data_IF_946551349309
#
_entry.id   IF_946551349309
#
_cell.length_a   1.000
_cell.length_b   1.000
_cell.length_c   1.000
_cell.angle_alpha   90.00
_cell.angle_beta   90.00
_cell.angle_gamma   90.00
#
_symmetry.space_group_name_H-M   'P 1'
#
loop_
_entity.id
_entity.type
_entity.pdbx_description
1 polymer ?
#
# COMPACT_ATOMS: atom_id res chain seq x y z
N UNK A 1 14.06 -3.10 15.73
CA UNK A 1 13.53 -2.47 14.56
C UNK A 1 14.71 -1.70 13.92
N UNK A 2 14.68 -1.40 12.44
CA UNK A 2 15.35 -0.32 11.64
C UNK A 2 14.69 0.08 10.51
N UNK A 3 13.46 -0.17 10.46
CA UNK A 3 12.47 0.46 9.60
C UNK A 3 10.87 0.50 10.27
N UNK A 4 10.73 1.60 9.99
CA UNK A 4 9.24 1.99 9.59
C UNK A 4 8.22 1.47 8.17
N UNK A 5 7.09 1.46 9.02
CA UNK A 5 6.42 1.24 7.95
C UNK A 5 4.87 2.40 8.58
N UNK A 6 5.10 3.55 7.69
CA UNK A 6 4.06 4.97 7.57
C UNK A 6 3.20 4.77 6.55
N UNK A 7 2.39 5.11 6.59
CA UNK A 7 0.69 5.00 5.79
C UNK A 7 0.40 6.51 6.07
N UNK A 8 -0.29 6.86 4.83
CA UNK A 8 -0.05 7.91 4.47
C UNK A 8 -2.09 7.84 3.36
N UNK A 9 -2.98 8.57 3.94
CA UNK A 9 -4.32 8.94 3.53
C UNK A 9 -4.35 10.41 2.70
N UNK A 10 -5.23 10.83 2.03
CA UNK A 10 -5.19 11.66 1.42
C UNK A 10 -5.44 12.91 2.53
N UNK A 11 -6.88 12.82 2.85
CA UNK A 11 -7.60 13.95 3.38
C UNK A 11 -8.53 13.41 4.59
N UNK A 12 -7.90 12.63 5.62
CA UNK A 12 -8.54 12.11 6.34
C UNK A 12 -9.35 12.69 7.60
N UNK A 13 -9.82 13.82 6.96
CA UNK A 13 -11.10 14.99 7.77
C UNK A 13 -12.48 14.62 6.98
N UNK A 14 -13.55 15.28 8.02
CA UNK A 14 -14.50 15.13 6.96
C UNK A 14 -14.89 16.72 7.17
N UNK A 15 -16.44 16.96 6.35
CA UNK A 15 -16.29 17.95 5.75
C UNK A 15 -16.29 19.35 6.81
N UNK A 16 -16.56 18.84 8.31
CA UNK A 16 -16.55 19.68 9.28
C UNK A 16 -15.34 19.97 9.90
N UNK A 17 -14.11 19.46 9.28
CA UNK A 17 -12.67 19.22 9.66
C UNK A 17 -12.35 18.30 10.68
N UNK A 18 -13.20 17.61 11.44
CA UNK A 18 -12.81 16.60 12.30
C UNK A 18 -12.25 15.49 11.57
N UNK A 19 -11.05 14.64 12.56
CA UNK A 19 -10.58 13.94 11.97
C UNK A 19 -11.06 12.53 12.17
N UNK A 20 -10.88 11.79 10.64
CA UNK A 20 -11.54 10.36 11.23
C UNK A 20 -10.47 9.50 12.20
N UNK A 21 -11.95 8.48 13.05
CA UNK A 21 -11.50 8.08 14.43
C UNK A 21 -9.91 7.09 14.28
N UNK A 22 -9.13 6.71 13.47
CA UNK A 22 -8.23 6.26 13.16
C UNK A 22 -7.08 7.01 13.74
N UNK A 23 -7.15 8.43 13.70
CA UNK A 23 -6.14 8.88 13.76
C UNK A 23 -5.51 9.43 12.93
N UNK A 24 -5.27 10.74 12.26
CA UNK A 24 -4.91 11.04 10.96
C UNK A 24 -3.57 10.86 10.70
N UNK A 25 -3.63 9.72 9.48
CA UNK A 25 -2.27 9.26 8.89
C UNK A 25 -2.42 10.48 7.62
N UNK A 26 -2.42 11.60 8.33
CA UNK A 26 -2.02 12.88 7.11
C UNK A 26 -0.45 12.98 7.00
N UNK A 27 0.01 14.31 5.92
CA UNK A 27 1.03 14.42 5.73
C UNK A 27 2.04 15.13 6.71
N UNK A 28 1.54 15.43 7.82
CA UNK A 28 1.93 16.29 9.27
C UNK A 28 2.50 15.13 9.90
N UNK A 29 1.67 14.01 10.56
CA UNK A 29 2.12 12.80 10.49
C UNK A 29 3.11 12.13 10.52
N UNK A 30 2.97 11.98 9.07
CA UNK A 30 4.07 11.46 7.95
C UNK A 30 5.41 11.80 8.55
N UNK A 31 5.53 13.28 8.11
CA UNK A 31 6.84 14.14 8.30
C UNK A 31 6.96 13.94 9.65
N UNK A 32 6.16 14.20 11.04
CA UNK A 32 6.53 13.76 12.42
C UNK A 32 6.91 12.14 12.74
N UNK A 33 6.67 11.33 12.28
CA UNK A 33 6.85 10.27 12.08
C UNK A 33 8.56 9.77 11.16
N UNK A 34 8.74 9.93 10.37
CA UNK A 34 9.80 10.09 9.49
C UNK A 34 10.98 10.74 10.06
N UNK A 35 10.61 12.58 10.47
CA UNK A 35 11.57 12.96 11.12
C UNK A 35 12.29 11.93 12.19
N UNK A 36 10.71 11.53 12.82
CA UNK A 36 11.75 10.87 14.46
C UNK A 36 12.30 9.64 14.18
N UNK A 37 11.76 8.87 13.04
CA UNK A 37 12.44 7.41 12.63
C UNK A 37 14.24 7.84 12.51
N UNK A 38 14.07 9.06 11.51
CA UNK A 38 15.32 9.47 10.79
C UNK A 38 16.52 9.99 12.35
N UNK A 39 15.89 10.51 12.82
CA UNK A 39 16.72 10.77 14.02
C UNK A 39 17.53 9.66 14.86
N UNK A 40 16.50 8.38 14.88
CA UNK A 40 16.90 7.19 15.56
C UNK A 40 17.56 6.03 14.34
N UNK A 41 18.00 6.59 13.37
CA UNK A 41 18.87 5.49 12.40
C UNK A 41 17.51 4.95 11.52
N UNK A 42 16.58 5.44 11.71
CA UNK A 42 15.50 4.14 10.81
C UNK A 42 15.12 4.66 9.52
N UNK A 43 15.10 3.79 8.70
CA UNK A 43 14.27 3.74 7.09
C UNK A 43 13.24 3.85 7.49
N UNK A 44 12.72 3.97 6.01
CA UNK A 44 11.09 3.68 6.34
C UNK A 44 10.19 3.37 5.12
N UNK A 45 9.30 2.57 4.94
CA UNK A 45 8.56 2.24 4.12
C UNK A 45 7.59 3.27 4.00
N UNK A 46 7.15 4.22 3.05
CA UNK A 46 5.71 4.91 2.51
C UNK A 46 4.62 4.12 2.09
N UNK A 47 3.33 4.14 3.11
CA UNK A 47 2.26 3.52 2.41
C UNK A 47 1.49 4.23 1.68
N UNK A 48 1.65 4.39 0.72
CA UNK A 48 0.45 5.35 0.08
C UNK A 48 -1.12 4.28 -0.27
N UNK A 49 -2.38 4.86 0.28
CA UNK A 49 -3.33 4.23 0.10
C UNK A 49 -4.17 4.58 -0.61
N UNK A 50 -4.62 5.97 -1.34
CA UNK A 50 -4.71 6.69 -2.28
C UNK A 50 -6.36 6.43 -1.86
N UNK A 51 -6.57 6.67 -0.48
CA UNK A 51 -7.72 7.03 0.03
C UNK A 51 -7.66 8.13 0.96
N UNK A 52 -8.94 8.32 1.88
CA UNK A 52 -9.08 9.17 2.84
C UNK A 52 -9.00 8.43 4.06
N UNK A 53 -9.05 7.11 4.27
CA UNK A 53 -9.28 6.82 5.56
C UNK A 53 -8.84 5.41 5.36
N UNK A 54 -8.61 3.80 5.53
CA UNK A 54 -8.30 2.75 5.53
C UNK A 54 -8.39 2.20 4.09
N UNK A 55 -8.15 1.72 3.22
CA UNK A 55 -7.44 0.92 1.62
C UNK A 55 -7.70 -0.42 2.42
N UNK A 56 -8.72 -1.49 1.64
CA UNK A 56 -8.01 -3.05 2.34
C UNK A 56 -9.15 -3.72 1.04
N UNK A 57 -8.68 -5.04 0.96
CA UNK A 57 -9.72 -5.82 0.01
C UNK A 57 -11.24 -5.67 -0.37
N UNK A 58 -11.80 -4.88 1.23
CA UNK A 58 -13.41 -4.63 1.07
C UNK A 58 -13.50 -3.31 0.14
N UNK A 59 -12.46 -2.71 0.52
CA UNK A 59 -12.63 -1.02 -0.14
C UNK A 59 -11.51 -0.36 -0.54
N UNK A 60 -11.78 0.54 -1.80
CA UNK A 60 -10.41 0.81 -2.41
C UNK A 60 -11.44 1.67 -2.97
N UNK A 61 -11.76 2.59 -2.38
CA UNK A 61 -12.64 3.92 -2.90
C UNK A 61 -11.52 5.05 -2.94
N UNK A 62 -11.13 5.97 -4.43
CA UNK A 62 -10.88 6.86 -4.10
C UNK A 62 -10.84 7.89 -3.19
N UNK A 63 -9.91 8.79 -3.05
CA UNK A 63 -10.64 10.23 -2.07
C UNK A 63 -11.18 11.17 -2.65
N UNK A 64 -12.33 11.80 -1.25
CA UNK A 64 -13.80 12.21 -1.66
C UNK A 64 -13.55 13.24 -2.71
N UNK A 65 -12.31 14.00 -2.83
CA UNK A 65 -11.58 15.13 -3.72
C UNK A 65 -11.75 14.47 -5.03
N UNK A 66 -11.74 12.95 -5.13
CA UNK A 66 -11.67 12.74 -6.76
C UNK A 66 -12.39 11.36 -7.05
N UNK A 67 -13.85 11.30 -6.13
CA UNK A 67 -14.98 10.40 -5.92
C UNK A 67 -15.66 10.49 -7.56
N UNK A 68 -15.52 11.93 -8.30
CA UNK A 68 -16.49 11.95 -9.84
C UNK A 68 -15.23 11.41 -10.91
N UNK A 69 -14.24 11.40 -10.27
CA UNK A 69 -12.84 11.20 -11.39
C UNK A 69 -13.24 9.87 -12.54
N UNK A 70 -13.38 10.03 -13.90
CA UNK A 70 -13.41 8.73 -14.59
C UNK A 70 -12.24 8.47 -14.90
N UNK A 71 -11.71 7.09 -15.31
CA UNK A 71 -10.07 6.61 -15.43
C UNK A 71 -9.25 7.56 -15.31
N UNK A 72 -9.20 8.17 -16.29
CA UNK A 72 -7.68 9.05 -17.23
C UNK A 72 -7.59 9.93 -16.27
N UNK A 73 -8.95 10.45 -15.94
CA UNK A 73 -8.58 11.63 -14.37
C UNK A 73 -7.55 10.85 -12.99
N UNK A 74 -8.36 9.57 -12.97
CA UNK A 74 -8.30 9.12 -11.49
C UNK A 74 -6.04 8.50 -12.03
N UNK A 75 -5.46 7.95 -12.94
CA UNK A 75 -4.88 7.79 -13.71
C UNK A 75 -3.59 9.00 -13.11
N UNK A 76 -3.92 10.43 -13.54
CA UNK A 76 -3.24 11.17 -13.55
C UNK A 76 -3.70 12.17 -11.86
N UNK A 77 -4.32 11.83 -11.56
CA UNK A 77 -4.65 11.94 -9.81
C UNK A 77 -3.80 10.92 -9.06
N UNK A 78 -3.40 10.00 -9.12
CA UNK A 78 -2.32 8.91 -8.19
C UNK A 78 -0.93 9.57 -8.64
N UNK A 79 -0.88 9.41 -10.35
CA UNK A 79 0.57 10.03 -10.24
C UNK A 79 1.19 11.52 -9.85
N UNK A 80 0.28 12.68 -9.75
CA UNK A 80 0.17 14.08 -9.61
C UNK A 80 0.20 13.84 -7.90
N UNK A 81 -0.56 13.20 -7.22
CA UNK A 81 -0.52 12.76 -6.03
C UNK A 81 0.61 12.25 -5.12
N UNK A 82 1.24 11.13 -5.79
CA UNK A 82 2.73 10.39 -5.79
C UNK A 82 3.62 11.59 -5.46
N UNK A 83 4.13 12.27 -7.12
CA UNK A 83 4.73 13.50 -7.19
C UNK A 83 5.23 14.00 -6.07
N UNK A 84 3.57 15.13 -5.68
CA UNK A 84 3.87 15.73 -4.74
C UNK A 84 3.95 15.55 -3.48
N UNK A 85 3.58 13.96 -2.54
CA UNK A 85 4.13 14.25 -1.52
C UNK A 85 5.81 13.66 -2.25
N UNK A 86 6.54 12.98 -2.84
CA UNK A 86 7.75 12.47 -3.06
C UNK A 86 8.65 14.27 -2.67
N UNK A 87 8.01 14.93 -3.34
CA UNK A 87 8.79 16.43 -3.62
C UNK A 87 8.47 17.30 -2.35
N UNK A 88 7.23 17.23 -1.88
CA UNK A 88 7.47 17.56 -0.24
C UNK A 88 8.45 17.40 0.75
N UNK A 89 8.71 15.56 0.57
CA UNK A 89 9.60 14.69 1.38
C UNK A 89 10.65 15.14 1.13
N UNK A 90 11.28 15.39 0.13
CA UNK A 90 12.52 16.16 -0.73
C UNK A 90 12.93 17.04 -0.75
N UNK A 91 12.24 18.42 -0.15
CA UNK A 91 12.33 19.56 0.15
C UNK A 91 12.84 19.12 1.46
N UNK A 92 12.25 18.39 2.26
CA UNK A 92 12.49 17.93 3.79
C UNK A 92 13.48 17.03 4.13
N UNK A 93 14.24 16.66 2.98
CA UNK A 93 15.46 15.77 3.64
C UNK A 93 14.70 14.23 3.93
N UNK A 94 13.40 13.64 3.37
CA UNK A 94 12.43 12.87 4.20
C UNK A 94 12.40 11.66 3.30
N UNK A 95 13.19 11.70 2.29
CA UNK A 95 12.61 10.44 0.92
C UNK A 95 12.85 9.19 1.91
N UNK A 96 11.48 8.68 1.54
CA UNK A 96 11.97 6.83 1.81
C UNK A 96 12.28 6.11 1.57
N UNK A 97 13.25 5.20 2.23
CA UNK A 97 13.42 4.13 1.02
C UNK A 97 13.05 2.75 0.40
N UNK A 98 11.56 2.98 0.65
CA UNK A 98 10.63 2.28 -0.34
C UNK A 98 9.38 2.80 -0.18
N UNK A 99 8.77 2.88 -1.39
CA UNK A 99 7.10 3.32 -1.90
C UNK A 99 5.95 2.41 -1.91
N UNK A 100 5.20 2.04 -0.74
CA UNK A 100 3.91 1.00 -1.46
C UNK A 100 3.05 1.91 -2.04
N UNK A 101 2.94 1.45 -3.13
CA UNK A 101 1.79 1.86 -4.32
C UNK A 101 0.28 1.66 -4.54
N UNK A 102 -0.37 1.72 -3.13
CA UNK A 102 -1.86 1.19 -2.42
C UNK A 102 -1.23 0.27 -2.01
N UNK A 103 -2.63 -0.11 -1.19
CA UNK A 103 -2.53 -0.87 0.09
C UNK A 103 -3.44 -1.89 -0.13
N UNK A 104 -3.27 -3.80 0.26
CA UNK A 104 -3.93 -4.46 0.00
C UNK A 104 -4.83 -4.36 -1.62
N UNK A 105 -4.30 -4.21 -2.43
CA UNK A 105 -4.82 -4.27 -3.85
C UNK A 105 -5.11 -5.48 -4.50
N UNK A 106 -5.25 -6.26 -3.44
CA UNK A 106 -5.74 -7.86 -4.51
C UNK A 106 -6.95 -7.62 -5.22
N UNK A 107 -8.03 -6.87 -4.58
CA UNK A 107 -9.14 -6.46 -5.43
C UNK A 107 -8.75 -5.42 -5.92
N UNK A 108 -7.95 -4.91 -6.24
CA UNK A 108 -7.84 -3.64 -7.30
C UNK A 108 -7.51 -2.05 -6.31
N UNK A 109 -7.79 -0.67 -6.76
CA UNK A 109 -7.87 0.11 -6.09
C UNK A 109 -8.46 1.60 -7.20
N UNK A 110 -8.81 2.34 -6.80
CA UNK A 110 -10.31 2.87 -7.44
C UNK A 110 -11.39 2.67 -7.89
N UNK A 111 -12.15 2.63 -6.61
CA UNK A 111 -13.07 1.75 -6.94
C UNK A 111 -13.85 2.73 -7.40
N UNK A 112 -15.44 2.38 -8.33
CA UNK A 112 -15.14 1.43 -9.61
C UNK A 112 -14.54 0.82 -10.41
N UNK A 113 -13.62 1.94 -10.88
CA UNK A 113 -12.72 1.80 -12.22
C UNK A 113 -11.84 0.79 -12.06
N UNK A 114 -11.10 0.45 -11.25
CA UNK A 114 -9.70 -0.07 -10.98
C UNK A 114 -10.09 -1.71 -10.03
N UNK A 115 -11.25 -2.00 -10.38
CA UNK A 115 -11.98 -3.55 -10.18
C UNK A 115 -11.18 -4.27 -10.63
N UNK A 116 -11.31 -5.91 -9.42
CA UNK A 116 -10.21 -6.75 -9.85
C UNK A 116 -10.94 -6.91 -11.46
N UNK A 117 -12.02 -6.53 -12.01
CA UNK A 117 -12.73 -7.26 -13.32
C UNK A 117 -12.22 -6.70 -14.54
N UNK A 118 -11.37 -5.12 -14.11
CA UNK A 118 -10.27 -4.25 -14.96
C UNK A 118 -9.05 -4.46 -14.84
N UNK A 119 -8.54 -5.33 -14.87
CA UNK A 119 -7.01 -5.18 -14.90
C UNK A 119 -6.07 -4.69 -15.40
N UNK A 120 -6.47 -3.95 -16.81
CA UNK A 120 -6.04 -2.55 -17.23
C UNK A 120 -5.82 -1.39 -16.68
N UNK A 121 -7.24 -0.72 -16.19
CA UNK A 121 -7.04 -0.04 -15.30
C UNK A 121 -6.38 -0.46 -14.18
N UNK A 122 -6.40 -1.20 -13.29
CA UNK A 122 -5.35 -1.65 -12.09
C UNK A 122 -4.14 -0.98 -12.56
N UNK A 123 -3.17 -1.60 -13.35
CA UNK A 123 -1.99 -1.61 -13.92
C UNK A 123 -1.83 -0.31 -14.72
N UNK A 124 -2.60 0.52 -14.97
CA UNK A 124 -2.40 2.08 -15.45
C UNK A 124 -2.72 2.93 -14.15
N UNK A 125 -3.38 2.78 -13.00
CA UNK A 125 -3.16 3.08 -11.96
C UNK A 125 -1.66 3.38 -10.77
N UNK A 126 -1.52 2.00 -10.96
CA UNK A 126 -0.52 1.55 -10.06
C UNK A 126 1.14 2.26 -11.16
N UNK A 127 0.81 1.68 -12.08
CA UNK A 127 1.62 2.23 -13.45
C UNK A 127 2.53 3.87 -13.38
N UNK A 128 0.93 4.49 -13.03
CA UNK A 128 1.08 6.05 -12.57
C UNK A 128 2.05 6.20 -11.24
N UNK A 129 1.28 5.44 -9.94
CA UNK A 129 2.05 5.94 -9.30
C UNK A 129 3.92 5.50 -8.94
N UNK A 130 4.13 4.66 -9.84
CA UNK A 130 5.41 3.73 -10.16
C UNK A 130 6.32 4.68 -10.68
N UNK A 131 5.66 5.55 -11.94
CA UNK A 131 6.43 6.67 -12.77
C UNK A 131 6.82 7.96 -12.03
N UNK A 132 5.68 8.20 -11.05
CA UNK A 132 6.09 9.37 -10.25
C UNK A 132 6.79 8.81 -9.53
N UNK A 133 7.27 7.84 -8.71
CA UNK A 133 8.37 7.45 -7.74
C UNK A 133 9.90 7.45 -8.31
N UNK A 134 9.75 6.61 -9.48
CA UNK A 134 10.95 6.79 -10.43
C UNK A 134 11.19 8.34 -10.82
N UNK A 135 10.67 9.13 -10.81
CA UNK A 135 11.05 10.46 -10.83
C UNK A 135 11.60 11.15 -10.15
N UNK A 136 11.09 11.49 -8.87
CA UNK A 136 10.95 12.05 -7.98
C UNK A 136 12.23 11.61 -7.28
N UNK A 137 12.13 9.82 -7.12
CA UNK A 137 12.87 9.28 -5.79
C UNK A 137 13.23 7.86 -6.45
N UNK A 138 14.22 8.15 -7.68
CA UNK A 138 15.20 6.99 -8.41
C UNK A 138 15.13 5.91 -7.56
N UNK A 139 15.94 6.23 -6.41
CA UNK A 139 16.39 5.20 -5.59
C UNK A 139 15.67 4.47 -4.67
N UNK A 140 14.34 5.09 -3.91
CA UNK A 140 13.06 4.32 -3.57
C UNK A 140 12.87 2.97 -4.25
N UNK A 141 12.75 2.12 -3.32
CA UNK A 141 11.91 0.69 -4.21
C UNK A 141 10.92 0.86 -4.32
N UNK A 142 10.07 0.70 -4.65
CA UNK A 142 8.61 0.21 -5.26
C UNK A 142 7.71 -0.97 -4.75
N UNK A 143 7.28 -1.00 -3.88
CA UNK A 143 6.32 -2.15 -3.40
C UNK A 143 5.04 -2.17 -3.65
N UNK A 144 4.45 -3.24 -4.37
CA UNK A 144 2.88 -3.59 -4.89
C UNK A 144 2.53 -4.39 -3.55
N UNK A 145 1.50 -4.09 -2.76
CA UNK A 145 1.21 -5.35 -1.52
C UNK A 145 -0.02 -5.61 -1.79
N UNK A 146 -0.52 -7.17 -1.35
CA UNK A 146 -1.55 -8.03 -1.56
C UNK A 146 -2.01 -7.96 -0.26
N UNK A 147 -3.04 -8.92 0.24
CA UNK A 147 -3.83 -9.47 1.58
C UNK A 147 -3.78 -10.83 1.80
N UNK A 148 -3.22 -11.22 0.84
CA UNK A 148 -3.32 -13.43 0.21
C UNK A 148 -2.27 -13.68 0.67
N UNK A 149 -1.52 -13.77 2.10
CA UNK A 149 0.49 -14.07 1.91
C UNK A 149 -0.04 -15.37 1.94
N UNK A 150 -0.93 -16.19 2.14
CA UNK A 150 -0.77 -18.29 2.25
C UNK A 150 -1.49 -18.56 0.99
N UNK A 151 -1.98 -17.53 0.35
CA UNK A 151 -2.74 -17.85 -0.81
C UNK A 151 -1.99 -17.59 -2.32
N UNK A 152 -0.71 -18.89 -2.37
CA UNK A 152 -0.38 -19.07 -4.18
C UNK A 152 -0.50 -18.67 -5.40
N UNK A 153 -1.83 -19.42 -5.39
CA UNK A 153 -2.33 -19.58 -6.47
C UNK A 153 -3.15 -18.09 -6.80
N UNK A 154 -3.77 -17.36 -5.78
CA UNK A 154 -4.41 -15.73 -6.00
C UNK A 154 -3.09 -14.78 -6.03
N UNK A 155 -2.37 -14.98 -5.92
CA UNK A 155 -1.14 -14.32 -5.38
C UNK A 155 -0.42 -14.19 -7.11
N UNK A 156 0.12 -15.58 -8.30
CA UNK A 156 0.00 -15.79 -9.15
C UNK A 156 -0.56 -15.12 -10.08
N UNK A 157 -1.62 -15.50 -10.22
CA UNK A 157 -3.05 -14.80 -10.93
C UNK A 157 -2.74 -12.88 -10.98
N UNK A 158 -2.80 -12.49 -9.67
CA UNK A 158 -2.79 -11.17 -9.65
C UNK A 158 -1.25 -10.97 -10.45
N UNK A 159 -0.21 -11.23 -9.99
CA UNK A 159 1.16 -10.93 -10.65
C UNK A 159 0.94 -11.20 -12.02
N UNK A 160 1.05 -12.24 -12.18
CA UNK A 160 0.81 -12.81 -13.66
C UNK A 160 0.16 -11.72 -14.93
N UNK A 161 -1.01 -11.24 -14.15
CA UNK A 161 -2.28 -10.57 -14.77
C UNK A 161 -1.29 -9.05 -15.05
N UNK A 162 -0.68 -8.70 -13.58
CA UNK A 162 0.07 -7.35 -13.67
C UNK A 162 1.35 -6.87 -14.30
N UNK A 163 2.02 -8.25 -14.55
CA UNK A 163 3.44 -7.81 -14.78
C UNK A 163 3.33 -7.92 -17.04
N UNK A 164 2.13 -8.63 -16.90
CA UNK A 164 1.90 -8.25 -18.51
C UNK A 164 1.83 -6.69 -19.08
N UNK A 165 0.90 -5.82 -18.32
CA UNK A 165 0.71 -4.61 -18.41
C UNK A 165 1.00 -3.55 -17.91
N UNK A 166 1.92 -3.56 -16.21
CA UNK A 166 2.08 -2.57 -15.64
C UNK A 166 3.55 -2.64 -15.85
N UNK A 167 3.88 -1.21 -15.41
CA UNK A 167 5.11 -1.12 -15.04
C UNK A 167 6.01 -1.67 -13.92
N UNK A 168 7.98 -1.91 -14.38
CA UNK A 168 8.65 -2.85 -13.01
C UNK A 168 8.24 -2.33 -11.86
N UNK A 169 8.53 -3.25 -10.74
CA UNK A 169 8.46 -2.62 -9.26
C UNK A 169 9.59 -3.81 -8.77
N UNK A 170 9.98 -3.24 -7.85
CA UNK A 170 10.87 -4.15 -6.68
C UNK A 170 10.67 -5.15 -5.78
N UNK A 171 9.40 -5.02 -5.41
CA UNK A 171 9.40 -5.62 -3.86
C UNK A 171 7.69 -6.04 -3.69
N UNK A 172 7.85 -7.32 -3.61
CA UNK A 172 6.33 -7.86 -3.21
C UNK A 172 6.27 -7.81 -1.96
N UNK A 173 4.81 -7.25 -1.10
CA UNK A 173 4.83 -7.02 0.29
C UNK A 173 3.22 -7.72 0.34
N UNK A 174 3.29 -8.42 1.35
CA UNK A 174 1.97 -9.83 1.67
C UNK A 174 1.71 -8.96 3.19
N UNK A 175 0.28 -9.24 3.04
CA UNK A 175 -0.28 -9.71 4.65
C UNK A 175 -0.62 -10.71 4.98
N UNK A 176 -0.01 -10.87 5.82
CA UNK A 176 -0.08 -12.31 6.74
C UNK A 176 -1.01 -12.59 8.02
N UNK A 177 -1.69 -13.06 8.15
CA UNK A 177 -2.89 -12.96 9.28
C UNK A 177 -3.17 -14.73 9.48
N UNK A 178 -2.36 -15.74 10.20
CA UNK A 178 -2.34 -16.45 10.57
C UNK A 178 -4.05 -17.26 10.43
N UNK A 179 -4.69 -17.04 11.15
CA UNK A 179 -6.40 -17.27 10.98
C UNK A 179 -7.14 -17.10 9.87
N UNK A 180 -7.00 -16.59 9.05
CA UNK A 180 -7.28 -16.28 7.44
C UNK A 180 -6.55 -16.84 6.08
N UNK A 181 -5.11 -16.34 6.46
CA UNK A 181 -4.01 -16.81 5.14
C UNK A 181 -3.12 -17.91 5.38
N UNK A 182 -4.20 -18.90 5.98
CA UNK A 182 -3.39 -20.13 6.04
C UNK A 182 -1.99 -20.35 6.82
N UNK A 183 -1.84 -21.24 6.89
CA UNK A 183 -0.19 -22.34 7.57
C UNK A 183 0.57 -21.11 7.53
N UNK A 184 1.88 -21.24 8.08
CA UNK A 184 3.29 -20.63 7.71
C UNK A 184 3.59 -21.25 6.76
N UNK A 185 3.62 -22.79 6.37
CA UNK A 185 4.13 -23.30 5.21
C UNK A 185 3.76 -22.66 4.06
N UNK A 186 2.27 -22.41 3.83
CA UNK A 186 1.82 -21.78 2.72
C UNK A 186 2.35 -20.50 2.38
N UNK A 187 2.42 -19.46 3.52
CA UNK A 187 3.19 -18.22 3.33
C UNK A 187 4.92 -18.62 3.06
N UNK A 188 5.30 -19.11 3.62
CA UNK A 188 7.07 -19.65 3.48
C UNK A 188 6.77 -20.53 1.95
N UNK A 189 5.83 -21.15 1.16
CA UNK A 189 6.52 -21.11 -0.01
C UNK A 189 5.74 -20.83 -1.17
N UNK A 190 4.51 -19.55 -0.84
CA UNK A 190 3.93 -19.08 -1.62
C UNK A 190 5.45 -17.64 -1.44
N UNK A 191 5.75 -17.47 -0.79
CA UNK A 191 6.67 -16.21 -0.97
C UNK A 191 8.08 -16.64 -1.60
N UNK A 192 8.32 -17.92 -1.11
CA UNK A 192 9.48 -18.59 -2.22
C UNK A 192 8.87 -18.60 -3.78
N UNK A 193 7.96 -19.19 -3.93
CA UNK A 193 7.42 -19.03 -5.35
C UNK A 193 7.45 -17.88 -6.29
N UNK A 194 6.99 -16.81 -5.15
CA UNK A 194 6.89 -15.47 -5.86
C UNK A 194 8.12 -14.65 -6.47
N UNK A 195 8.92 -15.26 -5.04
CA UNK A 195 10.38 -14.48 -5.47
C UNK A 195 11.16 -15.28 -6.56
N UNK A 196 11.10 -16.26 -6.94
CA UNK A 196 11.50 -17.67 -8.11
C UNK A 196 11.08 -17.08 -9.55
N UNK A 197 10.08 -16.63 -9.12
CA UNK A 197 9.51 -16.58 -10.42
C UNK A 197 9.22 -15.01 -11.00
N UNK A 198 9.22 -13.58 -10.18
CA UNK A 198 8.75 -12.65 -10.58
C UNK A 198 10.24 -12.04 -10.43
N UNK A 199 11.54 -12.86 -9.95
CA UNK A 199 12.76 -12.84 -8.97
C UNK A 199 12.66 -11.14 -8.43
N UNK A 200 12.27 -11.00 -7.31
CA UNK A 200 11.35 -9.96 -6.83
C UNK A 200 11.98 -10.50 -5.78
N UNK A 201 12.12 -9.48 -4.57
CA UNK A 201 12.09 -9.68 -2.93
C UNK A 201 10.59 -9.42 -2.59
N UNK A 202 10.51 -10.41 -1.84
CA UNK A 202 9.12 -10.75 -1.53
C UNK A 202 9.24 -10.32 0.63
N UNK A 203 8.56 -9.67 0.93
CA UNK A 203 7.92 -9.16 2.48
C UNK A 203 7.07 -8.89 3.17
N UNK A 204 6.54 -9.71 3.93
CA UNK A 204 5.64 -9.65 5.17
C UNK A 204 5.49 -8.28 5.30
N UNK A 205 4.52 -7.58 4.90
CA UNK A 205 4.30 -6.14 4.85
C UNK A 205 3.39 -5.92 5.85
N UNK A 206 2.44 -6.62 6.19
CA UNK A 206 1.93 -6.96 7.65
C UNK A 206 1.67 -8.20 8.32
N UNK A 207 1.70 -8.21 9.79
CA UNK A 207 1.25 -9.75 10.09
C UNK A 207 0.82 -9.10 11.69
N UNK A 208 -0.38 -10.16 11.86
CA UNK A 208 -1.08 -9.86 13.43
C UNK A 208 -1.54 -11.43 13.55
N UNK A 209 -1.18 -11.52 14.82
CA UNK A 209 -1.55 -12.89 15.30
C UNK A 209 -2.43 -12.67 16.66
N UNK A 210 -3.79 -13.11 17.34
CA UNK A 210 -4.10 -12.96 18.24
C UNK A 210 -3.42 -13.75 19.47
N UNK A 211 -3.13 -13.09 20.76
CA UNK A 211 -2.00 -13.87 22.13
C UNK A 211 -3.16 -14.93 22.23
N UNK A 212 -4.51 -15.47 22.42
CA UNK A 212 -5.54 -16.11 22.81
C UNK A 212 -6.28 -15.84 21.58
N UNK A 213 -7.18 -17.61 21.44
CA UNK A 213 -8.16 -17.83 20.16
C UNK A 213 -9.37 -17.05 20.88
N UNK A 214 -9.45 -15.96 21.52
CA UNK A 214 -10.52 -14.95 22.26
C UNK A 214 -9.84 -13.68 21.74
N UNK A 215 -8.61 -13.59 21.23
CA UNK A 215 -8.23 -12.27 20.52
C UNK A 215 -8.73 -12.32 18.89
N UNK A 216 -9.19 -12.93 18.37
CA UNK A 216 -9.31 -12.53 16.81
C UNK A 216 -9.81 -11.49 17.07
N UNK A 217 -10.90 -10.73 18.19
CA UNK A 217 -11.14 -9.23 17.66
C UNK A 217 -9.87 -8.30 17.94
N UNK A 218 -8.70 -8.63 18.44
CA UNK A 218 -7.50 -8.16 18.19
C UNK A 218 -7.05 -7.34 16.71
N UNK A 219 -7.63 -8.32 15.78
CA UNK A 219 -7.71 -7.56 14.32
C UNK A 219 -8.01 -6.21 14.21
N UNK A 220 -9.37 -6.22 14.95
CA UNK A 220 -10.11 -4.99 14.95
C UNK A 220 -9.50 -3.76 15.89
N UNK A 221 -8.83 -4.37 16.95
CA UNK A 221 -7.91 -2.89 17.99
C UNK A 221 -7.25 -2.06 16.69
N UNK A 222 -6.83 -2.39 15.17
CA UNK A 222 -5.87 -1.01 14.74
C UNK A 222 -7.12 -0.89 13.34
N UNK A 223 -8.41 -1.42 13.88
CA UNK A 223 -9.87 -0.19 13.56
C UNK A 223 -10.03 0.68 14.89
N UNK A 224 -10.01 1.50 15.39
CA UNK A 224 -10.43 2.17 15.81
C UNK A 224 -11.63 2.40 15.83
N UNK A 225 -12.90 1.87 16.49
CA UNK A 225 -14.49 2.75 16.71
C UNK A 225 -15.01 4.07 16.67
#
# INVERSE_FOLDING_TARGET
ANSLRIRLWNDPYSEDGKPYSAGTSDFTKLVALASAGKKLGYSYLLDLHYSDFWADPGKQFPPKEWAYAGADALEKHVYDYTKDVLLKLKRLDLLPEMVQVGNEITNGLMWPHGKWDNVDNIARFISAGIRAVREVSPDSRVMLHLDCGGNNARCREWFDAYVQRGEDFDVIGLSYYPFWHGTIDDLTNNMNDLSQRYQKDVIVAEVSMGFTMEDLSLIHISEPT
#
